data_IF_054200774500
#
_entry.id   IF_054200774500
#
_cell.length_a   1.000
_cell.length_b   1.000
_cell.length_c   1.000
_cell.angle_alpha   90.00
_cell.angle_beta   90.00
_cell.angle_gamma   90.00
#
_symmetry.space_group_name_H-M   'P 1'
#
loop_
_entity.id
_entity.type
_entity.pdbx_description
1 polymer ?
#
# COMPACT_ATOMS: atom_id res chain seq x y z
N UNK A 1 44.74 -7.08 11.84
CA UNK A 1 43.61 -7.04 10.29
C UNK A 1 43.75 -7.52 9.58
N UNK A 2 43.40 -8.77 9.08
CA UNK A 2 43.93 -9.08 7.35
C UNK A 2 42.86 -8.36 6.67
N UNK A 3 43.16 -8.21 5.19
CA UNK A 3 42.73 -7.28 4.41
C UNK A 3 40.88 -8.44 4.01
N UNK A 4 40.91 -9.73 4.17
CA UNK A 4 39.72 -9.92 3.60
C UNK A 4 38.74 -10.01 5.16
N UNK A 5 39.25 -9.63 6.22
CA UNK A 5 37.99 -9.38 6.94
C UNK A 5 37.45 -7.81 6.65
N UNK A 6 38.42 -6.98 6.35
CA UNK A 6 37.62 -5.78 6.01
C UNK A 6 36.94 -6.27 4.53
N UNK A 7 37.13 -6.75 3.71
CA UNK A 7 36.65 -6.72 2.67
C UNK A 7 35.19 -7.88 3.48
N UNK A 8 34.83 -8.63 3.43
CA UNK A 8 33.72 -9.16 3.71
C UNK A 8 32.84 -8.36 4.63
N UNK A 9 33.31 -7.74 5.75
CA UNK A 9 32.69 -6.66 6.39
C UNK A 9 32.22 -5.18 5.80
N UNK A 10 32.75 -4.74 4.71
CA UNK A 10 32.39 -3.69 3.52
C UNK A 10 31.58 -4.42 2.79
N UNK A 11 31.55 -5.91 2.15
CA UNK A 11 30.71 -6.25 1.16
C UNK A 11 28.89 -6.55 1.64
N UNK A 12 29.33 -6.88 3.46
CA UNK A 12 28.17 -7.26 4.22
C UNK A 12 26.87 -5.98 4.51
N UNK A 13 28.23 -4.77 4.65
CA UNK A 13 27.55 -3.66 5.09
C UNK A 13 26.82 -2.93 3.65
N UNK A 14 27.40 -2.62 3.09
CA UNK A 14 26.57 -2.22 0.83
C UNK A 14 25.64 -3.22 0.91
N UNK A 15 25.80 -4.60 1.06
CA UNK A 15 24.07 -5.18 0.65
C UNK A 15 23.44 -5.35 2.02
N UNK A 16 22.90 -4.23 3.24
CA UNK A 16 22.51 -4.07 3.60
C UNK A 16 22.12 -2.79 3.19
N UNK A 17 22.42 -1.73 3.38
CA UNK A 17 22.20 -0.23 2.78
C UNK A 17 21.68 -0.42 1.73
N UNK A 18 21.68 -1.08 0.38
CA UNK A 18 21.37 -1.11 -0.99
C UNK A 18 20.49 -2.12 -1.13
N UNK A 19 19.90 -2.93 0.19
CA UNK A 19 18.93 -3.56 -0.02
C UNK A 19 17.26 -3.35 -0.60
N UNK A 20 17.15 -2.34 0.41
CA UNK A 20 15.91 -1.44 -0.26
C UNK A 20 15.29 -1.35 -1.82
N UNK A 21 16.60 -0.47 -2.43
CA UNK A 21 16.41 -0.18 -3.27
C UNK A 21 16.96 -1.19 -4.39
N UNK A 22 17.08 -2.67 -4.35
CA UNK A 22 17.76 -3.63 -4.94
C UNK A 22 16.49 -4.34 -4.83
N UNK A 23 15.58 -4.58 -3.89
CA UNK A 23 14.66 -5.22 -4.28
C UNK A 23 13.04 -4.10 -4.90
N UNK A 24 13.09 -2.80 -4.35
CA UNK A 24 12.18 -1.72 -4.74
C UNK A 24 12.28 -2.19 -6.26
N UNK A 25 14.02 -1.27 -7.13
CA UNK A 25 14.46 -1.70 -8.30
C UNK A 25 13.69 -3.03 -9.13
N UNK A 26 14.06 -4.69 -8.06
CA UNK A 26 13.35 -5.64 -8.88
C UNK A 26 11.90 -5.85 -9.47
N UNK A 27 11.18 -5.05 -7.91
CA UNK A 27 9.69 -5.34 -8.20
C UNK A 27 9.16 -4.43 -8.91
N UNK A 28 9.76 -3.21 -8.87
CA UNK A 28 9.41 -2.45 -10.44
C UNK A 28 9.39 -2.68 -11.77
N UNK A 29 10.88 -3.58 -11.87
CA UNK A 29 10.92 -3.93 -13.02
C UNK A 29 10.19 -5.35 -13.37
N UNK A 30 10.01 -6.25 -12.40
CA UNK A 30 8.79 -7.46 -12.70
C UNK A 30 7.53 -6.96 -12.97
N UNK A 31 6.59 -5.75 -11.95
CA UNK A 31 5.63 -5.61 -12.32
C UNK A 31 5.58 -4.89 -13.34
N UNK A 32 6.52 -3.90 -14.19
CA UNK A 32 6.53 -3.22 -15.19
C UNK A 32 6.72 -4.06 -16.27
N UNK A 33 7.45 -5.15 -16.02
CA UNK A 33 7.53 -6.53 -17.26
C UNK A 33 6.30 -7.16 -17.59
N UNK A 34 5.55 -7.55 -16.64
CA UNK A 34 4.18 -8.27 -16.22
C UNK A 34 3.00 -7.02 -16.40
N UNK A 35 3.60 -5.81 -16.80
CA UNK A 35 2.10 -4.66 -16.59
C UNK A 35 0.91 -4.73 -17.53
N UNK A 36 1.00 -5.65 -17.95
CA UNK A 36 -0.67 -5.53 -18.87
C UNK A 36 -1.44 -6.70 -18.16
N UNK A 37 -0.79 -7.14 -16.62
CA UNK A 37 -1.58 -7.61 -15.52
C UNK A 37 -2.54 -6.67 -14.70
N UNK A 38 -1.39 -5.63 -14.60
CA UNK A 38 -1.98 -4.69 -14.09
C UNK A 38 -2.89 -3.61 -14.71
N UNK A 39 -3.33 -3.98 -15.87
CA UNK A 39 -4.32 -3.48 -16.73
C UNK A 39 -5.67 -4.30 -16.98
N UNK A 40 -5.79 -4.88 -15.96
CA UNK A 40 -6.94 -6.31 -16.06
C UNK A 40 -8.12 -5.80 -15.21
N UNK A 41 -8.51 -4.51 -15.24
CA UNK A 41 -9.69 -3.51 -14.51
C UNK A 41 -10.00 -2.67 -15.45
N UNK A 42 -11.20 -3.10 -15.94
CA UNK A 42 -11.98 -1.53 -16.80
C UNK A 42 -11.88 -0.03 -15.81
N UNK A 43 -12.22 0.32 -14.75
CA UNK A 43 -12.21 1.03 -13.92
C UNK A 43 -10.68 1.73 -14.24
N UNK A 44 -10.10 1.32 -14.68
CA UNK A 44 -8.55 2.18 -14.98
C UNK A 44 -9.41 3.28 -16.18
N UNK A 45 -9.94 3.15 -17.01
CA UNK A 45 -10.19 4.36 -18.14
C UNK A 45 -11.07 5.48 -17.66
N UNK A 46 -12.05 4.70 -16.10
CA UNK A 46 -13.02 5.63 -15.86
C UNK A 46 -11.84 6.83 -14.90
N UNK A 47 -10.76 6.21 -14.36
CA UNK A 47 -10.07 7.27 -13.64
C UNK A 47 -8.98 7.97 -14.36
N UNK A 48 -8.66 8.05 -15.60
CA UNK A 48 -7.89 8.13 -16.38
C UNK A 48 -8.68 9.65 -16.89
N UNK A 49 -10.35 9.36 -17.39
CA UNK A 49 -11.21 9.85 -18.18
C UNK A 49 -11.52 10.94 -16.81
N UNK A 50 -12.01 10.71 -15.90
CA UNK A 50 -12.01 11.65 -14.67
C UNK A 50 -10.66 12.67 -14.46
N UNK A 51 -9.89 12.25 -14.43
CA UNK A 51 -8.30 12.80 -13.98
C UNK A 51 -8.41 14.06 -15.35
N UNK A 52 -8.45 13.20 -16.87
CA UNK A 52 -8.43 14.20 -17.91
C UNK A 52 -9.65 15.47 -17.97
N UNK A 53 -10.81 15.23 -17.25
CA UNK A 53 -11.54 16.14 -17.09
C UNK A 53 -11.23 17.00 -16.10
N UNK A 54 -10.60 16.49 -15.22
CA UNK A 54 -10.52 17.57 -13.78
C UNK A 54 -9.06 18.61 -14.46
N UNK A 55 -8.24 17.49 -15.78
CA UNK A 55 -7.25 18.81 -15.47
C UNK A 55 -7.60 20.13 -16.98
N UNK A 56 -8.60 19.53 -17.65
CA UNK A 56 -9.12 20.54 -18.87
C UNK A 56 -10.14 21.64 -17.81
N UNK A 57 -10.55 21.11 -17.17
CA UNK A 57 -11.52 21.99 -16.76
C UNK A 57 -10.82 23.11 -14.92
N UNK A 58 -9.71 22.34 -14.60
CA UNK A 58 -9.33 22.92 -13.52
C UNK A 58 -10.22 22.67 -12.02
N UNK A 59 -11.04 21.95 -12.18
CA UNK A 59 -12.46 22.18 -11.54
C UNK A 59 -12.56 20.48 -10.92
N UNK A 60 -12.37 19.99 -9.61
CA UNK A 60 -12.98 18.48 -9.27
C UNK A 60 -14.56 18.81 -9.02
N UNK A 61 -15.23 17.36 -9.04
CA UNK A 61 -16.65 16.82 -9.95
C UNK A 61 -17.31 16.93 -8.33
N UNK A 62 -18.77 17.76 -8.66
CA UNK A 62 -19.52 17.63 -7.45
C UNK A 62 -21.22 16.94 -7.78
N UNK A 63 -20.85 16.69 -9.14
CA UNK A 63 -21.98 15.73 -9.56
C UNK A 63 -21.65 14.73 -10.95
N UNK A 64 -21.81 13.52 -10.80
CA UNK A 64 -22.17 12.74 -11.92
C UNK A 64 -22.50 13.02 -13.14
N UNK A 65 -22.13 13.17 -14.02
CA UNK A 65 -21.43 13.17 -16.31
C UNK A 65 -21.23 12.14 -16.29
N UNK A 66 -20.81 11.02 -16.17
CA UNK A 66 -20.74 9.88 -16.94
C UNK A 66 -21.85 8.42 -16.93
N UNK A 67 -22.66 9.01 -15.58
CA UNK A 67 -23.52 7.77 -15.36
C UNK A 67 -25.20 8.09 -16.26
N UNK A 68 -25.07 7.09 -16.99
CA UNK A 68 -26.14 6.89 -18.25
C UNK A 68 -27.60 7.89 -17.08
N UNK A 69 -28.03 7.37 -16.25
CA UNK A 69 -29.26 7.11 -15.31
C UNK A 69 -29.29 8.24 -14.47
N UNK A 70 -27.92 8.52 -14.19
CA UNK A 70 -27.29 9.85 -12.37
C UNK A 70 -27.34 10.76 -12.95
N UNK A 71 -26.66 10.88 -14.36
CA UNK A 71 -26.51 12.14 -14.80
C UNK A 71 -27.22 13.74 -14.32
N UNK A 72 -25.77 14.30 -13.86
CA UNK A 72 -26.59 15.61 -12.79
C UNK A 72 -26.90 15.40 -11.00
N UNK A 73 -26.32 13.88 -10.92
CA UNK A 73 -26.58 13.63 -9.47
C UNK A 73 -25.31 14.20 -8.46
N UNK A 74 -25.96 14.47 -7.23
CA UNK A 74 -24.72 14.22 -6.34
C UNK A 74 -23.51 13.84 -6.01
N UNK A 75 -22.32 13.94 -6.77
CA UNK A 75 -21.39 12.50 -6.48
C UNK A 75 -20.06 13.25 -6.67
N UNK A 76 -18.78 12.95 -6.25
CA UNK A 76 -17.69 13.31 -5.75
C UNK A 76 -16.62 12.32 -5.65
N UNK A 77 -15.58 12.76 -6.10
CA UNK A 77 -14.33 11.69 -6.46
C UNK A 77 -13.55 11.92 -5.33
N UNK A 78 -13.09 10.74 -4.77
CA UNK A 78 -12.86 10.16 -3.33
C UNK A 78 -11.41 9.85 -4.06
N UNK A 79 -10.88 10.10 -4.87
CA UNK A 79 -9.10 9.35 -5.51
C UNK A 79 -8.94 10.89 -6.78
N UNK A 80 -9.56 11.67 -6.14
CA UNK A 80 -9.19 12.71 -7.83
C UNK A 80 -7.29 13.28 -8.22
N UNK A 81 -6.85 12.75 -6.64
CA UNK A 81 -5.32 13.02 -7.00
C UNK A 81 -4.76 11.84 -7.70
N UNK A 82 -4.61 10.56 -7.25
CA UNK A 82 -4.94 9.55 -8.48
C UNK A 82 -5.18 9.72 -9.37
N UNK A 83 -6.46 10.64 -9.78
CA UNK A 83 -6.64 10.04 -11.29
C UNK A 83 -6.25 11.09 -11.85
N UNK A 84 -5.89 12.26 -11.48
CA UNK A 84 -4.89 13.40 -11.65
C UNK A 84 -3.76 12.79 -12.25
N UNK A 85 -2.73 12.11 -11.59
CA UNK A 85 -1.59 11.48 -11.52
C UNK A 85 -1.93 10.58 -12.87
N UNK A 86 -2.72 9.51 -12.76
CA UNK A 86 -2.78 8.49 -13.99
C UNK A 86 -3.37 9.25 -15.16
N UNK A 87 -4.20 10.28 -15.10
CA UNK A 87 -4.23 10.59 -16.50
C UNK A 87 -2.71 11.84 -17.01
N UNK A 88 -2.19 12.52 -16.16
CA UNK A 88 -0.88 12.78 -16.27
C UNK A 88 -0.03 11.67 -16.76
N UNK A 89 0.46 10.27 -16.37
CA UNK A 89 1.04 9.85 -16.84
C UNK A 89 0.63 8.37 -18.02
N UNK A 90 -0.70 8.89 -18.55
CA UNK A 90 -0.90 8.36 -19.29
C UNK A 90 -1.22 9.20 -20.47
N UNK A 91 -1.14 10.45 -20.62
CA UNK A 91 -0.80 12.01 -21.63
C UNK A 91 1.00 11.67 -21.88
N UNK A 92 1.92 11.15 -21.03
CA UNK A 92 3.61 11.21 -21.58
C UNK A 92 3.81 10.13 -21.82
N UNK A 93 3.34 8.94 -21.61
CA UNK A 93 3.81 7.63 -21.91
C UNK A 93 2.91 6.45 -22.48
N UNK A 94 1.23 6.87 -23.15
CA UNK A 94 0.26 5.85 -22.67
C UNK A 94 0.67 4.94 -22.11
N UNK A 95 -0.10 3.68 -22.23
CA UNK A 95 -0.65 2.90 -21.09
C UNK A 95 0.76 2.29 -20.11
N UNK A 96 1.51 2.78 -21.05
CA UNK A 96 3.10 2.58 -19.80
C UNK A 96 3.31 3.28 -18.71
N UNK A 97 2.81 4.38 -18.77
CA UNK A 97 2.88 5.72 -17.87
C UNK A 97 1.99 4.90 -16.45
N UNK A 98 0.58 4.30 -16.82
CA UNK A 98 -0.23 4.07 -15.56
C UNK A 98 0.53 2.64 -14.95
N UNK A 99 1.22 1.86 -16.17
CA UNK A 99 1.86 0.80 -15.47
C UNK A 99 2.70 1.07 -14.09
N UNK A 100 3.93 1.68 -14.86
CA UNK A 100 4.95 2.41 -14.03
C UNK A 100 4.63 3.23 -13.32
N UNK A 101 3.65 3.84 -12.96
CA UNK A 101 3.03 4.94 -11.66
C UNK A 101 2.68 3.47 -10.59
N UNK A 102 1.89 2.73 -10.64
CA UNK A 102 1.40 1.41 -9.85
C UNK A 102 2.93 0.64 -9.82
N UNK A 103 3.34 0.32 -10.61
CA UNK A 103 4.61 -0.52 -9.96
C UNK A 103 5.40 0.29 -9.24
N UNK A 104 5.88 1.64 -9.36
CA UNK A 104 6.34 2.31 -8.69
C UNK A 104 5.84 2.69 -7.07
N UNK A 105 4.50 3.12 -7.14
CA UNK A 105 4.15 2.92 -5.82
C UNK A 105 4.19 1.52 -5.00
N UNK A 106 4.23 0.56 -5.69
CA UNK A 106 4.05 -0.90 -4.82
C UNK A 106 5.60 -0.89 -4.86
N UNK A 107 6.53 -0.76 -5.26
CA UNK A 107 8.23 -0.40 -5.12
C UNK A 107 8.36 0.61 -4.32
N UNK A 108 7.80 1.66 -3.46
CA UNK A 108 8.06 2.46 -2.65
C UNK A 108 7.54 2.19 -1.53
N UNK A 109 6.31 0.91 -1.50
CA UNK A 109 5.49 0.44 -0.48
C UNK A 109 6.80 -0.78 0.11
N UNK A 110 7.06 -1.64 -0.63
CA UNK A 110 8.14 -2.69 -0.34
C UNK A 110 9.66 -1.67 0.24
N UNK A 111 10.04 -0.78 -0.24
CA UNK A 111 10.99 -0.18 0.29
C UNK A 111 11.24 0.34 1.67
N UNK A 112 9.87 1.13 1.93
CA UNK A 112 9.25 1.24 3.07
C UNK A 112 8.94 0.62 4.03
N UNK A 113 8.32 -0.63 3.54
CA UNK A 113 8.30 -2.03 4.51
C UNK A 113 9.64 -2.67 5.08
N UNK A 114 10.59 -2.70 3.80
CA UNK A 114 12.04 -3.53 4.33
C UNK A 114 12.90 -2.16 5.47
N UNK A 115 12.45 -1.19 5.32
CA UNK A 115 12.90 0.06 6.35
C UNK A 115 12.95 -0.39 7.31
N UNK A 116 11.19 0.07 7.87
CA UNK A 116 10.71 -0.30 8.69
C UNK A 116 11.20 -1.31 9.52
N UNK A 117 11.28 -2.77 8.95
CA UNK A 117 11.73 -3.96 9.47
C UNK A 117 12.91 -4.15 9.72
N UNK A 118 14.17 -3.47 9.27
CA UNK A 118 15.70 -3.26 8.83
C UNK A 118 16.23 -4.29 10.13
N UNK A 119 15.69 -3.48 11.62
CA UNK A 119 15.95 -3.79 13.04
C UNK A 119 15.71 -4.84 13.87
N UNK A 120 14.92 -5.34 12.80
CA UNK A 120 13.91 -6.22 13.78
C UNK A 120 14.07 -7.57 13.16
N UNK A 121 15.11 -8.44 11.76
CA UNK A 121 14.95 -9.25 10.82
C UNK A 121 16.46 -9.19 9.74
N UNK A 122 17.24 -10.23 9.87
CA UNK A 122 18.22 -10.19 8.81
C UNK A 122 17.63 -10.23 7.44
N UNK A 123 18.65 -9.75 6.83
CA UNK A 123 18.23 -9.60 5.14
C UNK A 123 17.27 -10.43 4.56
N UNK A 124 18.05 -11.69 4.57
CA UNK A 124 17.32 -12.94 3.99
C UNK A 124 15.93 -12.98 4.60
N UNK A 125 15.26 -12.92 5.33
CA UNK A 125 14.13 -12.70 6.54
C UNK A 125 13.20 -11.24 5.78
N UNK A 126 13.78 -10.36 5.99
CA UNK A 126 13.36 -9.00 5.16
C UNK A 126 12.71 -9.19 3.87
N UNK A 127 13.95 -10.08 3.05
CA UNK A 127 13.58 -10.46 1.22
C UNK A 127 11.87 -11.24 1.23
N UNK A 128 12.15 -12.19 2.43
CA UNK A 128 10.77 -13.61 2.25
C UNK A 128 9.38 -12.69 2.56
N UNK A 129 9.71 -11.95 3.50
CA UNK A 129 8.53 -11.00 4.47
C UNK A 129 7.90 -10.13 3.41
N UNK A 130 9.39 -9.28 2.10
CA UNK A 130 8.53 -8.58 1.49
C UNK A 130 8.11 -9.03 -0.09
N UNK A 131 8.82 -10.46 -0.09
CA UNK A 131 8.16 -11.30 -1.52
C UNK A 131 6.84 -11.91 -0.71
N UNK A 132 6.92 -12.19 0.44
CA UNK A 132 5.07 -13.06 1.00
C UNK A 132 3.89 -11.52 1.01
N UNK A 133 4.90 -10.29 1.18
CA UNK A 133 3.85 -9.01 0.99
C UNK A 133 3.39 -9.02 -0.59
N UNK A 134 4.46 -9.15 -1.16
CA UNK A 134 3.87 -8.69 -2.81
C UNK A 134 3.35 -10.16 -3.42
N UNK A 135 3.53 -11.27 -3.21
CA UNK A 135 2.30 -12.23 -3.89
C UNK A 135 1.33 -12.35 -2.89
N UNK A 136 1.18 -11.97 -2.00
CA UNK A 136 -0.35 -11.77 -1.23
C UNK A 136 -1.30 -10.70 -1.44
N UNK A 137 -0.28 -9.36 -1.99
CA UNK A 137 -1.15 -8.66 -2.68
C UNK A 137 -1.17 -8.75 -4.40
N UNK A 138 -0.74 -9.13 -4.70
CA UNK A 138 -0.89 -9.21 -6.65
C UNK A 138 -2.13 -9.31 -7.01
N UNK A 139 -3.07 -10.00 -6.78
CA UNK A 139 -4.42 -9.98 -7.03
C UNK A 139 -5.28 -8.80 -7.09
N UNK A 140 -4.71 -7.21 -6.43
CA UNK A 140 -5.08 -6.38 -6.25
C UNK A 140 -3.97 -5.26 -6.63
N UNK A 141 -2.82 -5.41 -7.25
CA UNK A 141 -1.94 -5.17 -7.51
C UNK A 141 -2.34 -4.12 -9.31
N UNK A 142 -3.40 -3.53 -9.03
CA UNK A 142 -4.10 -2.81 -10.51
C UNK A 142 -3.99 -1.52 -10.47
N UNK A 143 -3.77 -1.07 -11.96
CA UNK A 143 -3.76 0.99 -12.15
C UNK A 143 -4.81 1.31 -11.50
N UNK A 144 -4.89 1.34 -10.03
CA UNK A 144 -6.16 1.83 -9.33
C UNK A 144 -5.32 2.81 -8.59
N UNK A 145 -6.37 3.81 -8.20
CA UNK A 145 -6.12 4.88 -6.89
C UNK A 145 -5.05 4.10 -5.85
N UNK A 146 -6.35 2.95 -4.98
CA UNK A 146 -5.47 1.89 -4.01
C UNK A 146 -4.10 1.95 -3.94
N UNK A 147 -3.37 1.84 -4.95
CA UNK A 147 -1.84 1.21 -5.40
C UNK A 147 -0.62 2.37 -4.82
N UNK A 148 -1.48 3.18 -5.31
CA UNK A 148 -1.07 4.54 -5.38
C UNK A 148 -0.75 5.41 -3.61
N UNK A 149 -1.88 4.77 -2.71
CA UNK A 149 -2.03 4.97 -1.17
C UNK A 149 -1.45 4.04 -0.73
N UNK A 150 -0.82 2.58 -1.36
CA UNK A 150 0.01 2.04 -0.47
C UNK A 150 1.27 1.91 0.33
N UNK A 151 2.12 2.95 -0.56
CA UNK A 151 3.21 3.21 0.11
C UNK A 151 2.60 3.93 1.24
N UNK A 152 2.04 5.26 1.52
CA UNK A 152 1.22 6.02 2.64
C UNK A 152 0.68 5.18 4.08
N UNK A 153 -0.07 4.21 3.62
CA UNK A 153 -0.49 2.98 4.15
C UNK A 153 0.54 2.54 5.08
N UNK A 154 1.39 1.84 4.36
CA UNK A 154 3.35 1.36 5.48
C UNK A 154 3.23 1.88 5.95
N UNK A 155 3.83 3.29 5.40
CA UNK A 155 4.26 4.47 5.99
C UNK A 155 3.76 5.09 7.42
N UNK A 156 2.61 5.31 6.93
CA UNK A 156 1.83 5.63 8.27
C UNK A 156 1.54 3.94 9.57
N UNK A 157 1.03 3.17 9.43
CA UNK A 157 0.96 1.84 10.03
C UNK A 157 2.55 1.98 11.08
N UNK A 158 3.67 1.56 10.36
CA UNK A 158 4.47 1.56 10.49
C UNK A 158 5.22 2.52 11.51
N UNK A 159 5.08 4.14 10.77
CA UNK A 159 5.08 5.22 11.89
C UNK A 159 4.64 5.07 13.02
N UNK A 160 3.45 4.34 13.36
CA UNK A 160 2.39 4.93 14.61
C UNK A 160 3.13 3.50 15.17
N UNK A 161 3.33 2.29 14.48
CA UNK A 161 3.94 1.30 15.52
C UNK A 161 5.50 1.59 16.24
N UNK A 162 6.36 1.92 15.48
CA UNK A 162 7.61 2.07 15.77
C UNK A 162 7.75 3.64 16.83
N UNK A 163 6.62 4.41 17.08
CA UNK A 163 6.56 5.27 17.77
C UNK A 163 5.85 4.42 19.67
N UNK A 164 5.34 3.69 18.98
CA UNK A 164 4.72 2.79 20.54
C UNK A 164 6.17 1.43 20.70
N UNK A 165 6.69 0.50 19.73
CA UNK A 165 8.02 0.22 19.96
C UNK A 165 9.38 0.65 20.47
N UNK A 166 9.09 2.23 20.49
CA UNK A 166 10.25 3.41 20.98
C UNK A 166 9.56 3.66 22.11
N UNK A 167 8.46 3.90 22.72
CA UNK A 167 7.64 4.51 24.40
C UNK A 167 7.70 5.99 24.16
N UNK A 168 7.39 6.00 22.51
CA UNK A 168 7.35 7.83 22.38
C UNK A 168 5.92 8.41 21.53
N UNK A 169 5.89 9.68 21.74
CA UNK A 169 4.54 10.16 21.20
C UNK A 169 4.40 9.61 20.08
N UNK A 170 3.15 9.85 19.04
CA UNK A 170 2.81 9.65 17.37
C UNK A 170 3.49 10.58 16.95
N UNK A 171 4.41 10.54 15.99
CA UNK A 171 4.88 11.45 15.06
C UNK A 171 4.16 12.06 14.14
N UNK A 172 4.10 14.09 14.57
CA UNK A 172 3.31 14.86 13.69
C UNK A 172 3.61 14.91 12.33
N UNK A 173 4.87 14.66 11.98
CA UNK A 173 5.06 14.34 10.42
C UNK A 173 4.57 12.99 9.96
N UNK A 174 3.37 12.40 10.46
CA UNK A 174 2.79 11.81 9.41
C UNK A 174 1.35 12.49 9.32
N UNK A 175 0.97 13.61 9.90
CA UNK A 175 -0.11 14.50 9.71
C UNK A 175 -0.17 14.34 7.76
N UNK A 176 0.42 15.49 7.28
CA UNK A 176 0.98 15.82 5.64
C UNK A 176 0.70 14.28 4.90
N UNK A 177 1.14 13.25 5.76
CA UNK A 177 1.00 11.93 4.78
C UNK A 177 -0.43 11.36 5.01
N UNK A 178 -1.40 11.55 5.95
CA UNK A 178 -2.49 11.53 6.09
C UNK A 178 -3.63 12.53 5.26
N UNK A 179 -3.47 14.26 4.89
CA UNK A 179 -3.59 14.55 4.05
C UNK A 179 -3.18 14.55 2.70
N UNK A 180 -2.28 13.81 2.62
CA UNK A 180 -1.87 13.02 0.89
C UNK A 180 -2.94 12.24 0.66
N UNK A 181 -2.76 11.20 1.66
CA UNK A 181 -3.54 9.94 1.84
C UNK A 181 -5.22 9.93 1.14
N UNK A 182 -5.61 11.00 1.78
CA UNK A 182 -7.27 11.61 2.25
C UNK A 182 -7.48 11.84 0.06
N UNK A 183 -6.69 12.51 -0.18
CA UNK A 183 -6.55 12.92 -1.79
C UNK A 183 -6.26 11.76 -3.00
N UNK A 184 -5.48 10.58 -2.56
CA UNK A 184 -5.52 9.81 -3.09
C UNK A 184 -6.52 8.39 -3.13
N UNK A 185 -6.60 8.21 -1.90
CA UNK A 185 -7.74 7.09 -1.98
C UNK A 185 -8.76 7.07 -0.32
N UNK A 186 -9.66 6.24 -0.95
CA UNK A 186 -10.81 6.62 0.48
C UNK A 186 -10.31 5.45 1.54
N UNK A 187 -9.53 4.72 1.43
CA UNK A 187 -8.60 3.81 2.63
C UNK A 187 -7.94 4.18 3.56
N UNK A 188 -7.86 5.75 3.43
CA UNK A 188 -7.41 6.55 4.79
C UNK A 188 -7.72 6.70 5.82
N UNK A 189 -9.43 6.23 6.16
CA UNK A 189 -10.26 5.61 6.90
C UNK A 189 -9.56 4.80 7.89
N UNK A 190 -9.10 3.57 6.89
CA UNK A 190 -7.87 2.83 8.03
C UNK A 190 -7.00 3.33 8.70
N UNK A 191 -5.93 3.95 8.17
CA UNK A 191 -5.22 4.89 8.66
C UNK A 191 -5.78 5.71 9.86
N UNK A 192 -6.86 6.13 10.60
CA UNK A 192 -7.55 6.65 11.10
C UNK A 192 -8.18 5.81 12.02
N UNK A 193 -8.98 4.44 11.78
CA UNK A 193 -9.09 3.50 12.52
C UNK A 193 -7.89 2.50 12.90
N UNK A 194 -6.78 2.54 12.53
CA UNK A 194 -5.58 1.83 13.50
C UNK A 194 -4.71 3.04 14.50
N UNK A 195 -5.02 4.35 14.77
CA UNK A 195 -4.73 5.21 15.59
C UNK A 195 -5.25 4.16 17.17
N UNK A 196 -6.24 4.01 17.02
CA UNK A 196 -7.14 3.68 18.47
C UNK A 196 -6.50 2.13 18.65
N UNK A 197 -6.39 0.98 18.37
CA UNK A 197 -5.56 0.03 18.80
C UNK A 197 -4.26 0.37 19.05
N UNK A 198 -3.40 0.83 18.34
CA UNK A 198 -2.59 1.40 18.56
C UNK A 198 -1.72 2.21 20.03
N UNK A 199 -2.59 3.28 20.08
CA UNK A 199 -3.03 4.04 20.99
C UNK A 199 -3.35 3.31 22.35
N UNK A 200 -4.09 2.27 22.13
CA UNK A 200 -4.24 1.56 23.50
C UNK A 200 -3.11 0.63 23.31
N UNK A 201 -2.30 0.24 23.10
CA UNK A 201 -1.16 -0.36 23.13
C UNK A 201 0.10 0.56 23.77
N UNK A 202 0.04 1.96 23.15
CA UNK A 202 0.96 2.99 24.18
C UNK A 202 0.60 2.81 25.55
N UNK A 203 -0.45 2.93 25.88
CA UNK A 203 -1.34 3.01 27.22
C UNK A 203 -1.36 1.81 28.15
N UNK A 204 -0.93 0.71 26.88
CA UNK A 204 -1.16 -0.63 27.77
C UNK A 204 0.23 -1.01 28.24
N UNK A 205 1.37 0.03 27.75
CA UNK A 205 2.78 -0.50 27.95
C UNK A 205 3.07 0.60 29.11
N UNK A 206 2.39 1.57 29.19
CA UNK A 206 2.65 3.00 30.16
C UNK A 206 2.77 2.65 31.38
N UNK A 207 3.46 3.23 32.49
CA UNK A 207 3.23 3.24 34.10
C UNK A 207 1.92 3.74 34.39
N UNK A 208 1.41 4.08 35.47
CA UNK A 208 0.23 5.03 35.59
C UNK A 208 0.62 6.13 35.53
N UNK A 209 1.51 7.04 36.13
CA UNK A 209 1.78 8.14 36.20
C UNK A 209 1.81 9.04 34.90
N UNK A 210 2.12 7.96 33.58
CA UNK A 210 2.21 8.38 32.36
C UNK A 210 1.49 8.30 31.77
N UNK A 211 0.56 7.59 31.63
CA UNK A 211 -1.25 6.97 30.94
C UNK A 211 -1.47 8.44 30.54
N UNK A 212 -1.78 9.62 31.68
CA UNK A 212 -2.58 10.53 31.55
C UNK A 212 -1.78 11.40 29.91
N UNK A 213 -0.10 11.46 30.07
CA UNK A 213 -0.11 12.41 29.46
C UNK A 213 0.02 11.19 27.79
N UNK A 214 0.20 10.74 27.68
CA UNK A 214 -0.07 9.31 26.71
C UNK A 214 -1.73 9.49 25.82
N UNK A 215 -2.48 9.37 26.86
CA UNK A 215 -3.98 9.82 26.41
C UNK A 215 -4.35 10.98 25.68
N UNK A 216 -3.47 12.11 26.11
CA UNK A 216 -3.47 13.59 25.81
C UNK A 216 -2.71 13.40 23.94
N UNK A 217 -1.47 13.09 24.92
CA UNK A 217 -0.82 13.12 23.08
C UNK A 217 -1.31 12.50 21.82
N UNK A 218 -1.93 11.06 22.09
CA UNK A 218 -2.52 10.28 21.39
C UNK A 218 -3.84 11.08 20.80
N UNK A 219 -5.19 11.49 21.75
CA UNK A 219 -5.86 12.14 21.53
C UNK A 219 -5.37 13.51 20.66
N UNK A 220 -4.55 14.10 20.94
CA UNK A 220 -4.28 15.46 20.41
C UNK A 220 -4.07 15.13 18.90
N UNK A 221 -3.34 13.65 18.52
CA UNK A 221 -2.91 13.35 17.39
C UNK A 221 -4.04 12.76 16.43
N UNK A 222 -4.66 12.20 17.34
CA UNK A 222 -5.99 11.68 16.54
C UNK A 222 -7.21 12.72 15.84
N UNK A 223 -7.26 13.44 16.98
CA UNK A 223 -7.93 14.69 16.26
C UNK A 223 -7.08 15.30 14.98
N UNK A 224 -5.86 15.75 15.10
CA UNK A 224 -5.09 16.28 14.30
C UNK A 224 -5.03 15.29 13.08
N UNK A 225 -5.02 14.17 12.94
CA UNK A 225 -5.13 13.23 11.96
C UNK A 225 -6.50 13.72 11.11
N UNK A 226 -7.33 13.41 12.10
CA UNK A 226 -8.75 13.88 11.48
C UNK A 226 -8.94 14.95 10.44
N UNK A 227 -8.55 16.27 11.39
CA UNK A 227 -8.51 17.17 10.92
C UNK A 227 -7.31 17.27 9.39
N UNK A 228 -6.22 16.64 9.50
CA UNK A 228 -5.70 16.41 8.00
C UNK A 228 -6.43 15.76 6.75
N UNK A 229 -7.11 14.92 7.29
CA UNK A 229 -7.59 14.08 6.32
C UNK A 229 -9.25 14.52 5.85
N UNK A 230 -9.23 16.45 6.33
CA UNK A 230 -10.25 16.89 5.74
C UNK A 230 -9.49 18.38 4.38
N UNK A 231 -8.47 17.58 4.92
CA UNK A 231 -7.65 18.75 3.81
C UNK A 231 -7.74 18.28 2.12
N UNK A 232 -8.93 18.28 2.11
CA UNK A 232 -9.36 17.54 0.46
C UNK A 232 -10.37 18.68 0.04
N UNK A 233 -10.25 18.97 -1.38
CA UNK A 233 -11.32 20.06 -1.63
C UNK A 233 -12.87 19.89 -1.48
N UNK A 234 -12.90 18.14 -0.85
CA UNK A 234 -14.42 18.28 -0.08
C UNK A 234 -14.74 17.96 0.57
N UNK A 235 -13.55 18.82 2.09
CA UNK A 235 -13.53 19.16 3.25
C UNK A 235 -13.74 17.83 3.59
N UNK A 236 -15.34 17.88 4.57
CA UNK A 236 -15.75 16.93 5.66
C UNK A 236 -16.71 15.68 4.69
N UNK A 237 -17.03 15.93 3.82
CA UNK A 237 -17.61 15.52 2.78
C UNK A 237 -16.91 14.24 2.65
N UNK A 238 -15.71 13.96 2.47
CA UNK A 238 -14.87 12.48 2.23
C UNK A 238 -14.91 11.69 3.34
N UNK A 239 -15.06 12.20 4.51
CA UNK A 239 -15.68 11.22 5.66
C UNK A 239 -16.78 10.52 5.50
N UNK A 240 -17.84 11.54 4.89
CA UNK A 240 -19.43 11.17 4.48
C UNK A 240 -19.31 9.87 3.27
N UNK A 241 -18.43 10.34 2.19
CA UNK A 241 -18.83 9.67 1.35
C UNK A 241 -18.26 8.38 1.24
N UNK A 242 -17.15 8.38 2.15
CA UNK A 242 -16.10 7.17 2.87
C UNK A 242 -16.99 6.00 3.61
N UNK A 243 -17.96 6.63 4.92
CA UNK A 243 -19.41 5.97 5.43
C UNK A 243 -20.76 5.59 3.95
N UNK A 244 -20.58 6.17 3.71
CA UNK A 244 -21.43 5.91 2.15
C UNK A 244 -21.29 5.01 1.40
N UNK A 245 -19.83 4.64 1.20
CA UNK A 245 -19.36 3.23 0.29
C UNK A 245 -19.43 1.57 1.53
N UNK A 246 -19.50 2.64 2.87
CA UNK A 246 -18.98 1.11 3.75
C UNK A 246 -20.85 0.31 3.72
N UNK A 247 -21.67 0.93 3.73
CA UNK A 247 -23.30 1.16 3.58
C UNK A 247 -23.54 1.04 2.51
N UNK A 248 -23.40 0.50 1.44
CA UNK A 248 -23.60 -0.35 -0.11
C UNK A 248 -24.37 -0.92 -0.07
N UNK A 249 -24.28 -1.92 1.16
CA UNK A 249 -24.80 -3.50 1.67
C UNK A 249 -24.81 -4.24 0.61
N UNK A 250 -25.50 -4.93 -0.27
CA UNK A 250 -25.65 -6.05 -1.37
C UNK A 250 -24.98 -5.56 -2.44
N UNK A 251 -24.78 -4.42 -2.56
CA UNK A 251 -24.13 -3.77 -4.01
C UNK A 251 -22.77 -4.47 -4.28
N UNK A 252 -21.95 -4.39 -2.79
CA UNK A 252 -20.83 -4.59 -2.46
C UNK A 252 -20.52 -5.98 -2.74
N UNK A 253 -21.18 -7.12 -2.63
CA UNK A 253 -21.05 -8.38 -2.69
C UNK A 253 -21.04 -9.07 -4.32
N UNK A 254 -21.29 -8.25 -5.60
CA UNK A 254 -20.92 -8.69 -6.62
C UNK A 254 -20.08 -7.77 -7.05
N UNK A 255 -19.53 -7.31 -6.07
CA UNK A 255 -18.20 -6.88 -6.60
C UNK A 255 -16.95 -7.43 -6.20
N UNK A 256 -16.31 -8.26 -7.42
CA UNK A 256 -15.46 -9.52 -6.89
C UNK A 256 -14.02 -9.12 -5.39
N UNK A 257 -13.38 -7.88 -5.42
CA UNK A 257 -12.31 -7.78 -4.52
C UNK A 257 -13.46 -7.88 -3.31
N UNK A 258 -14.74 -7.62 -2.73
CA UNK A 258 -15.26 -7.60 -1.59
C UNK A 258 -15.65 -9.11 -1.26
N UNK A 259 -15.31 -9.67 -1.95
CA UNK A 259 -15.66 -11.22 -1.54
C UNK A 259 -14.60 -11.80 -0.44
N UNK A 260 -15.23 -12.41 0.54
CA UNK A 260 -14.65 -13.71 1.23
C UNK A 260 -13.47 -14.16 0.54
N UNK A 261 -11.83 -14.60 1.33
CA UNK A 261 -10.94 -15.20 1.27
C UNK A 261 -11.65 -16.88 0.31
N UNK A 262 -11.11 -16.73 -0.30
CA UNK A 262 -11.57 -18.47 -1.08
C UNK A 262 -10.57 -19.48 -0.71
N UNK A 263 -10.93 -20.60 0.12
CA UNK A 263 -10.18 -22.23 0.70
C UNK A 263 -10.52 -23.15 -0.09
N UNK A 264 -11.28 -23.03 -1.01
CA UNK A 264 -11.23 -24.25 -1.99
C UNK A 264 -10.84 -24.92 -2.58
N UNK A 265 -8.84 -23.89 -2.43
CA UNK A 265 -7.76 -24.50 -2.54
C UNK A 265 -6.75 -24.05 -2.28
N UNK A 266 -5.40 -24.94 -2.13
CA UNK A 266 -4.32 -24.27 -1.14
C UNK A 266 -3.89 -23.41 -1.66
N UNK A 267 -4.40 -21.69 -1.29
CA UNK A 267 -3.36 -20.59 -1.86
C UNK A 267 -2.44 -19.79 -1.32
N UNK A 268 -1.48 -18.69 -1.43
CA UNK A 268 -0.90 -18.32 -0.78
C UNK A 268 -1.28 -17.60 0.92
N UNK A 269 -2.57 -17.24 0.66
CA UNK A 269 -2.87 -16.38 1.71
C UNK A 269 -3.02 -17.51 2.94
N UNK A 270 -3.82 -18.71 2.85
CA UNK A 270 -4.00 -19.86 3.55
C UNK A 270 -2.55 -20.04 3.82
N UNK A 271 -1.42 -20.24 3.05
CA UNK A 271 -0.10 -20.68 3.74
C UNK A 271 0.19 -19.85 4.42
N UNK A 272 0.33 -18.74 4.25
CA UNK A 272 0.31 -17.44 5.02
C UNK A 272 0.31 -17.21 6.49
N UNK A 273 -1.36 -17.76 6.54
CA UNK A 273 -2.08 -17.59 7.67
C UNK A 273 -1.83 -18.89 8.51
N UNK A 274 -1.72 -19.96 8.09
CA UNK A 274 -1.03 -21.44 8.74
C UNK A 274 0.15 -21.36 9.37
N UNK A 275 1.08 -20.37 8.32
CA UNK A 275 2.59 -20.92 8.83
C UNK A 275 2.68 -19.36 9.88
N UNK A 276 1.95 -18.65 10.10
CA UNK A 276 2.09 -17.45 11.02
C UNK A 276 1.20 -17.82 12.21
N UNK A 277 0.07 -18.88 12.23
CA UNK A 277 0.02 -19.09 13.66
C UNK A 277 0.91 -20.74 13.86
N UNK A 278 1.08 -21.39 13.10
CA UNK A 278 2.50 -22.30 13.17
C UNK A 278 3.46 -22.12 13.79
N UNK A 279 3.89 -20.38 13.52
CA UNK A 279 5.26 -19.98 13.76
C UNK A 279 4.58 -19.48 15.48
N UNK A 280 3.38 -19.18 15.83
CA UNK A 280 3.11 -18.53 16.86
C UNK A 280 2.95 -19.93 18.10
N UNK A 281 2.79 -20.87 17.53
CA UNK A 281 2.28 -21.85 18.26
C UNK A 281 3.90 -22.79 18.62
N UNK A 282 5.02 -22.90 17.76
CA UNK A 282 6.36 -23.19 17.91
C UNK A 282 7.22 -22.29 18.68
N UNK A 283 7.14 -20.50 18.08
CA UNK A 283 7.77 -19.96 18.91
C UNK A 283 7.57 -19.42 20.10
N UNK A 284 6.18 -19.62 21.10
CA UNK A 284 5.58 -19.11 21.30
C UNK A 284 5.03 -17.46 22.12
N UNK A 285 4.91 -16.82 20.48
CA UNK A 285 4.75 -15.46 20.46
C UNK A 285 4.25 -14.68 21.20
N UNK A 286 4.73 -13.78 22.53
CA UNK A 286 3.64 -13.11 23.74
C UNK A 286 3.35 -11.95 23.12
N UNK A 287 2.56 -11.60 22.78
CA UNK A 287 1.76 -10.22 22.66
C UNK A 287 1.00 -9.45 23.64
N UNK A 288 1.26 -8.31 23.49
CA UNK A 288 -0.14 -7.49 24.31
C UNK A 288 -0.99 -7.36 23.73
N UNK A 289 -2.18 -7.77 24.72
CA UNK A 289 -4.30 -7.62 23.96
C UNK A 289 -4.05 -6.43 23.00
N UNK A 290 -3.50 -5.35 23.23
CA UNK A 290 -4.04 -4.37 21.69
C UNK A 290 -3.39 -5.36 20.74
N UNK A 291 -2.22 -5.44 20.77
CA UNK A 291 -1.77 -6.08 19.52
C UNK A 291 -2.55 -7.54 18.95
N UNK A 292 -2.87 -7.86 19.54
CA UNK A 292 -3.46 -9.68 19.56
C UNK A 292 -4.69 -8.85 19.21
N UNK A 293 -5.49 -7.67 19.50
CA UNK A 293 -6.56 -7.75 19.27
C UNK A 293 -6.38 -6.63 17.31
N UNK A 294 -5.40 -6.18 17.00
CA UNK A 294 -4.76 -5.27 15.90
C UNK A 294 -4.53 -6.70 14.77
N UNK A 295 -3.65 -7.63 15.11
CA UNK A 295 -3.81 -9.00 14.58
C UNK A 295 -5.14 -9.43 13.82
N UNK A 296 -5.89 -10.00 14.83
CA UNK A 296 -7.32 -10.17 14.65
C UNK A 296 -8.33 -9.50 13.82
N UNK A 297 -8.06 -8.21 13.98
CA UNK A 297 -8.79 -7.37 13.32
C UNK A 297 -8.06 -7.05 11.71
N UNK A 298 -6.97 -7.49 11.17
CA UNK A 298 -5.98 -7.43 9.92
C UNK A 298 -6.54 -8.89 9.61
N UNK A 299 -6.55 -10.04 10.29
CA UNK A 299 -6.79 -10.75 9.45
C UNK A 299 -8.20 -11.10 9.26
N UNK A 300 -9.33 -10.76 10.40
CA UNK A 300 -10.35 -11.41 9.91
C UNK A 300 -11.11 -10.39 8.49
N UNK A 301 -10.30 -8.40 8.60
CA UNK A 301 -10.65 -7.87 7.12
C UNK A 301 -9.94 -8.94 6.33
N UNK A 302 -9.07 -9.46 6.46
CA UNK A 302 -8.53 -10.05 5.05
C UNK A 302 -9.59 -11.50 5.01
N UNK A 303 -9.86 -11.85 5.70
CA UNK A 303 -10.40 -12.97 5.88
C UNK A 303 -11.79 -12.74 4.79
N UNK A 304 -12.31 -11.25 5.27
CA UNK A 304 -13.84 -11.12 4.92
C UNK A 304 -13.82 -10.34 3.44
N UNK A 305 -12.67 -9.90 3.01
CA UNK A 305 -12.71 -9.26 2.16
C UNK A 305 -11.28 -9.18 1.01
N UNK A 306 -11.15 -9.65 0.07
CA UNK A 306 -9.47 -9.82 -0.54
C UNK A 306 -9.29 -8.75 -0.93
N UNK A 307 -9.62 -7.21 -1.12
CA UNK A 307 -8.80 -6.37 -1.11
C UNK A 307 -8.29 -5.81 0.16
N UNK A 308 -8.10 -6.76 1.14
CA UNK A 308 -7.47 -6.28 2.81
C UNK A 308 -6.50 -7.38 2.78
N UNK A 309 -5.92 -8.13 1.66
CA UNK A 309 -4.75 -9.06 2.02
C UNK A 309 -3.81 -8.19 1.80
N UNK A 310 -3.67 -6.67 1.46
CA UNK A 310 -2.23 -6.07 1.66
C UNK A 310 -2.12 -5.30 2.88
N UNK A 311 -3.26 -4.76 3.41
CA UNK A 311 -3.20 -4.48 4.68
C UNK A 311 -2.35 -5.61 5.37
N UNK A 312 -3.31 -6.72 5.86
CA UNK A 312 -2.89 -8.06 6.31
C UNK A 312 -1.40 -8.01 6.04
N UNK A 313 -1.02 -8.01 4.98
CA UNK A 313 0.48 -8.58 4.41
C UNK A 313 1.17 -7.75 4.53
N UNK A 314 1.59 -6.47 4.86
CA UNK A 314 2.22 -5.05 5.32
C UNK A 314 2.05 -5.26 7.08
N UNK A 315 1.14 -5.16 7.14
CA UNK A 315 0.95 -4.44 8.54
C UNK A 315 1.23 -5.90 9.66
N UNK A 316 0.26 -6.94 9.31
CA UNK A 316 0.92 -8.02 10.28
C UNK A 316 2.44 -8.54 10.33
N UNK A 317 3.19 -8.31 9.69
CA UNK A 317 4.75 -8.62 10.27
C UNK A 317 5.21 -7.41 10.62
N UNK A 318 4.83 -5.99 10.48
CA UNK A 318 4.78 -4.90 11.23
C UNK A 318 4.23 -4.91 12.67
N UNK A 319 3.45 -5.40 13.13
CA UNK A 319 3.06 -5.69 14.18
C UNK A 319 3.65 -6.32 14.98
N UNK A 320 4.09 -7.87 14.67
CA UNK A 320 5.06 -8.79 15.38
C UNK A 320 6.83 -8.80 15.14
N UNK A 321 7.10 -7.53 14.33
CA UNK A 321 8.47 -7.38 14.22
C UNK A 321 9.34 -7.42 15.40
N UNK A 322 8.77 -5.93 15.99
CA UNK A 322 9.47 -5.86 17.54
C UNK A 322 9.57 -7.05 18.63
N UNK A 323 8.26 -7.52 19.02
CA UNK A 323 8.19 -8.81 19.90
C UNK A 323 8.86 -9.76 19.33
N UNK A 324 8.78 -10.23 18.40
CA UNK A 324 9.32 -11.39 18.14
C UNK A 324 11.00 -11.11 17.70
N UNK A 325 11.27 -10.19 17.20
CA UNK A 325 13.21 -10.11 17.56
C UNK A 325 13.31 -9.96 19.73
N UNK A 326 12.46 -9.18 19.98
CA UNK A 326 12.88 -9.14 21.69
C UNK A 326 12.79 -10.11 22.27
N UNK A 327 12.12 -11.24 21.56
CA UNK A 327 12.13 -12.83 22.57
C UNK A 327 13.27 -13.31 21.45
N UNK A 328 13.67 -13.63 20.05
CA UNK A 328 14.40 -14.14 19.76
C UNK A 328 15.80 -13.47 20.54
N UNK A 329 15.63 -11.83 20.65
CA UNK A 329 17.24 -11.52 21.17
C UNK A 329 17.62 -11.96 22.88
N UNK A 330 16.37 -12.81 23.50
CA UNK A 330 16.68 -12.65 24.87
C UNK A 330 17.19 -14.67 25.18
N UNK A 331 17.55 -14.99 23.67
CA UNK A 331 18.22 -16.54 23.40
C UNK A 331 19.76 -15.63 22.64
N UNK A 332 20.11 -15.28 22.19
CA UNK A 332 21.33 -15.01 21.30
C UNK A 332 21.69 -13.18 22.04
N UNK A 333 22.83 -12.93 22.57
CA UNK A 333 23.91 -12.07 22.65
C UNK A 333 24.03 -11.33 21.89
N UNK A 334 23.28 -9.97 21.23
CA UNK A 334 23.94 -9.00 20.68
C UNK A 334 24.98 -8.64 20.48
N UNK A 335 25.79 -8.84 19.62
CA UNK A 335 27.25 -7.94 19.10
C UNK A 335 26.58 -6.77 18.24
N UNK A 336 26.68 -5.88 18.50
CA UNK A 336 26.05 -4.26 17.62
C UNK A 336 27.14 -3.68 17.30
N UNK A 337 27.41 -4.15 16.05
CA UNK A 337 28.33 -3.61 14.76
C UNK A 337 27.89 -2.06 14.40
N UNK A 338 28.28 -1.02 14.67
CA UNK A 338 28.06 0.24 14.73
C UNK A 338 28.08 0.30 13.09
N UNK A 339 27.06 1.52 12.42
CA UNK A 339 26.96 1.51 10.88
C UNK A 339 27.96 3.04 10.36
N UNK A 340 28.73 2.20 9.63
CA UNK A 340 29.37 3.51 8.62
C UNK A 340 29.98 3.07 7.34
N UNK A 341 29.06 3.14 6.48
CA UNK A 341 29.94 2.44 5.43
C UNK A 341 30.83 3.79 4.65
N UNK A 342 31.59 4.00 3.69
CA UNK A 342 32.31 5.46 2.85
C UNK A 342 30.82 5.48 1.96
N UNK A 343 30.67 6.96 2.17
CA UNK A 343 29.23 7.61 1.43
C UNK A 343 29.50 7.08 -0.29
N UNK A 344 30.50 7.23 -0.79
CA UNK A 344 31.11 7.35 -2.00
C UNK A 344 30.79 6.01 -2.84
N UNK A 345 31.00 5.05 -2.03
CA UNK A 345 31.13 3.62 -2.87
C UNK A 345 29.39 2.88 -2.60
N UNK A 346 28.33 3.51 -1.98
CA UNK A 346 27.11 3.54 -1.68
C UNK A 346 26.57 4.48 -2.73
N UNK A 347 27.09 5.67 -2.90
CA UNK A 347 26.39 6.82 -3.90
C UNK A 347 26.51 5.83 -5.20
N UNK A 348 27.95 5.42 -5.54
CA UNK A 348 27.73 4.61 -7.33
C UNK A 348 26.92 3.51 -7.50
N UNK A 349 26.51 2.22 -6.08
CA UNK A 349 25.65 1.58 -5.77
C UNK A 349 24.43 2.61 -6.14
N UNK A 350 23.89 3.28 -5.53
CA UNK A 350 22.55 3.48 -6.01
C UNK A 350 22.33 4.15 -7.44
N UNK A 351 23.54 4.93 -7.91
CA UNK A 351 23.22 5.65 -9.17
C UNK A 351 23.26 4.14 -10.38
N UNK A 352 23.86 3.06 -9.95
CA UNK A 352 23.94 2.19 -10.59
C UNK A 352 22.74 1.37 -10.84
N UNK A 353 21.79 1.18 -10.02
CA UNK A 353 20.85 0.66 -9.45
C UNK A 353 19.39 1.91 -10.46
N UNK A 354 19.82 2.65 -9.79
CA UNK A 354 18.86 3.72 -10.59
C UNK A 354 19.26 3.72 -11.98
N UNK A 355 20.09 4.00 -13.09
CA UNK A 355 20.68 4.23 -14.23
C UNK A 355 20.05 2.67 -14.78
N UNK A 356 20.34 1.48 -14.39
CA UNK A 356 19.91 -0.03 -15.07
C UNK A 356 18.48 -0.05 -14.69
N UNK A 357 17.83 0.34 -13.75
CA UNK A 357 16.38 0.63 -13.86
C UNK A 357 15.71 1.61 -14.99
N UNK A 358 16.16 2.30 -14.92
CA UNK A 358 15.67 3.67 -16.15
C UNK A 358 16.29 3.14 -17.66
N UNK A 359 17.06 2.53 -17.66
CA UNK A 359 17.61 1.34 -19.03
C UNK A 359 17.07 0.29 -19.62
N UNK A 360 16.43 -0.31 -18.28
CA UNK A 360 15.63 -1.14 -18.55
C UNK A 360 14.00 -1.13 -18.67
N UNK A 361 13.90 -0.15 -18.33
CA UNK A 361 12.50 0.32 -18.29
C UNK A 361 12.12 0.91 -19.45
N UNK A 362 13.34 2.19 -20.13
CA UNK A 362 12.71 2.56 -21.49
C UNK A 362 13.52 1.73 -22.77
N UNK A 363 13.99 0.14 -22.46
CA UNK A 363 14.37 -0.71 -23.72
C UNK A 363 13.09 -1.36 -23.81
N UNK A 364 12.28 -2.01 -22.59
CA UNK A 364 11.27 -2.60 -22.62
C UNK A 364 10.32 -1.99 -23.33
N UNK A 365 9.43 -0.76 -22.46
CA UNK A 365 8.91 0.13 -23.05
C UNK A 365 9.05 0.17 -24.96
N UNK A 366 9.91 0.89 -25.51
CA UNK A 366 10.13 0.55 -26.73
C UNK A 366 10.39 0.22 -27.35
N UNK A 367 10.12 -1.53 -27.15
CA UNK A 367 9.48 -2.43 -27.69
C UNK A 367 8.14 -3.77 -27.01
N UNK A 368 7.60 -2.94 -26.31
CA UNK A 368 6.18 -3.47 -25.97
C UNK A 368 4.99 -2.05 -25.75
N UNK A 369 3.89 -2.83 -26.77
CA UNK A 369 3.04 -1.70 -26.29
C UNK A 369 1.91 -2.08 -25.11
N UNK A 370 2.18 -1.80 -24.48
CA UNK A 370 1.00 -2.19 -23.26
C UNK A 370 -0.36 -2.17 -23.43
N UNK A 371 -1.37 -3.20 -23.52
CA UNK A 371 -2.52 -3.24 -23.73
C UNK A 371 -3.89 -3.52 -23.09
N UNK A 372 -4.75 -3.27 -22.60
CA UNK A 372 -5.89 -3.78 -22.05
C UNK A 372 -6.30 -5.08 -22.92
N UNK A 373 -6.65 -5.80 -21.52
CA UNK A 373 -7.09 -7.42 -22.41
C UNK A 373 -8.80 -7.27 -23.12
N UNK A 374 -8.63 -7.05 -23.93
CA UNK A 374 -9.75 -7.15 -24.88
C UNK A 374 -11.12 -7.85 -24.40
N UNK A 375 -11.03 -8.60 -22.99
CA UNK A 375 -12.02 -8.69 -22.27
C UNK A 375 -12.55 -7.95 -21.34
N UNK A 376 -11.60 -7.11 -21.33
CA UNK A 376 -12.00 -6.20 -20.34
C UNK A 376 -12.76 -4.85 -20.79
N UNK A 377 -12.34 -4.88 -22.27
CA UNK A 377 -13.01 -3.57 -22.98
C UNK A 377 -13.97 -4.04 -23.70
N UNK A 378 -15.26 -3.63 -23.87
CA UNK A 378 -16.49 -3.96 -24.80
C UNK A 378 -15.92 -3.67 -26.03
N UNK A 379 -14.99 -3.73 -26.72
CA UNK A 379 -14.08 -3.07 -27.74
C UNK A 379 -15.31 -3.61 -28.93
N UNK A 380 -15.57 -4.79 -28.97
CA UNK A 380 -16.38 -5.57 -29.75
C UNK A 380 -17.81 -5.12 -29.74
N UNK A 381 -18.27 -5.35 -28.94
CA UNK A 381 -19.60 -4.33 -28.66
C UNK A 381 -19.91 -2.92 -29.16
N UNK A 382 -18.73 -1.90 -28.47
CA UNK A 382 -18.88 -0.87 -29.37
C UNK A 382 -18.41 -0.36 -30.68
N UNK A 383 -17.78 -1.15 -31.35
CA UNK A 383 -17.82 -1.30 -32.83
C UNK A 383 -18.92 -1.79 -33.43
N UNK A 384 -19.74 -2.37 -32.80
CA UNK A 384 -20.90 -3.30 -33.20
C UNK A 384 -21.82 -2.02 -33.01
N UNK A 385 -22.14 -1.14 -31.87
CA UNK A 385 -22.56 -0.40 -31.35
C UNK A 385 -22.61 1.32 -32.39
N UNK A 386 -21.56 1.30 -32.72
CA UNK A 386 -20.61 2.34 -33.15
C UNK A 386 -21.59 2.19 -34.75
N UNK A 387 -21.28 0.73 -35.44
CA UNK A 387 -21.78 0.48 -36.57
C UNK A 387 -23.40 0.66 -36.90
N UNK A 388 -24.43 0.33 -36.05
CA UNK A 388 -25.64 0.44 -35.28
C UNK A 388 -25.88 1.77 -35.32
N UNK A 389 -25.17 3.16 -35.12
CA UNK A 389 -25.52 4.20 -34.74
C UNK A 389 -26.21 4.31 -33.41
N UNK A 390 -26.24 3.15 -32.28
CA UNK A 390 -26.84 2.80 -31.35
C UNK A 390 -26.77 4.71 -30.33
N UNK A 391 -27.19 5.25 -29.93
CA UNK A 391 -27.21 6.05 -29.20
C UNK A 391 -27.12 5.89 -27.93
N UNK A 392 -28.12 5.01 -27.01
CA UNK A 392 -28.06 5.19 -25.51
C UNK A 392 -27.66 2.91 -25.54
N UNK A 393 -26.56 2.50 -24.70
CA UNK A 393 -26.41 1.31 -24.06
C UNK A 393 -26.69 1.43 -22.77
N UNK A 394 -27.52 0.05 -22.48
CA UNK A 394 -27.76 -0.43 -21.28
C UNK A 394 -26.70 -1.44 -20.72
N UNK A 395 -26.20 -1.55 -19.50
CA UNK A 395 -25.02 -1.94 -19.22
C UNK A 395 -26.26 -3.08 -18.35
N UNK A 396 -26.11 -4.27 -18.43
CA UNK A 396 -26.85 -5.46 -17.73
C UNK A 396 -26.35 -5.73 -16.49
N UNK A 397 -26.41 -4.80 -15.15
CA UNK A 397 -25.99 -5.46 -14.02
C UNK A 397 -26.74 -6.44 -13.63
N UNK A 398 -26.88 -7.86 -13.95
CA UNK A 398 -27.51 -9.26 -13.79
C UNK A 398 -26.41 -9.88 -12.56
#
# INVERSE_FOLDING_TARGET
>A
MSLAVANRVTTARMTTALLPLCVGAGAYLFLFFIGDRLLQDSDTYWHIGIGQWIIDHAAVPYSDFYSFTRSGSPWMSNAWLSQVLYATAYAHAGWAGPVALAALATAAALMIFLKLIESCFEPVHRVLLALLALVLSSPHLLARPHVLALPLMVAWAGGLIRSVDRRSPPPWCLLPLMAVWANLHGGFVLGLALIAPIALEALWQSAEGQRPAVVKQWSLFAIAALVASCCTPYVHNTLIAAVRIMNLGEVLTVVSEWRPADFSSFGPFEAALLALIGLALHRGIVLSLPRIALLLVLTHMALSHIRCLEAFAFLAPLAMARPFRDQAASAISADTIESGASSLVSALGVLAIIGGTLASTMVFAAHHDFAFVRTQAPAAALDMLRQRHAGRIFNDYQ
#
